data_IF_323570955186
#
_entry.id   IF_323570955186
#
_cell.length_a   1.000
_cell.length_b   1.000
_cell.length_c   1.000
_cell.angle_alpha   90.00
_cell.angle_beta   90.00
_cell.angle_gamma   90.00
#
_symmetry.space_group_name_H-M   'P 1'
#
loop_
_entity.id
_entity.type
_entity.pdbx_description
1 polymer ?
#
# COMPACT_ATOMS: atom_id res chain seq x y z
N UNK A 1 -7.02 -2.48 -4.61
CA UNK A 1 -5.91 -1.87 -3.52
C UNK A 1 -6.12 -0.57 -4.49
N UNK A 2 -5.27 -0.20 -5.39
CA UNK A 2 -5.02 0.77 -6.12
C UNK A 2 -6.42 1.48 -6.97
N UNK A 3 -7.15 0.40 -6.96
CA UNK A 3 -8.72 1.04 -7.62
C UNK A 3 -9.67 1.70 -6.37
N UNK A 4 -9.17 1.57 -4.90
CA UNK A 4 -9.90 2.30 -3.59
C UNK A 4 -10.29 3.48 -4.13
N UNK A 5 -11.81 3.36 -4.40
CA UNK A 5 -12.36 5.27 -4.21
C UNK A 5 -12.79 5.81 -3.01
N UNK A 6 -12.16 7.25 -2.88
CA UNK A 6 -12.45 8.20 -2.17
C UNK A 6 -14.00 8.46 -2.30
N UNK A 7 -14.81 9.43 -1.23
CA UNK A 7 -16.12 9.76 -1.06
C UNK A 7 -16.05 10.91 -2.20
N UNK A 8 -15.27 11.09 -3.09
CA UNK A 8 -15.46 12.09 -4.41
C UNK A 8 -15.10 11.10 -5.60
N UNK A 9 -15.13 10.47 -5.26
CA UNK A 9 -15.36 9.16 -6.66
C UNK A 9 -13.55 9.36 -7.23
N UNK A 10 -12.37 9.26 -6.47
CA UNK A 10 -11.24 9.54 -6.76
C UNK A 10 -10.77 8.39 -6.41
N UNK A 11 -9.71 7.35 -7.29
CA UNK A 11 -9.25 6.28 -7.29
C UNK A 11 -7.78 6.88 -6.97
N UNK A 12 -7.60 5.99 -5.40
CA UNK A 12 -6.15 5.94 -4.60
C UNK A 12 -4.85 5.89 -5.72
N UNK A 13 -4.88 5.32 -6.90
CA UNK A 13 -4.01 5.32 -7.88
C UNK A 13 -2.73 4.34 -7.85
N UNK A 14 -2.15 4.10 -8.51
CA UNK A 14 -0.67 3.50 -8.49
C UNK A 14 0.24 4.18 -8.05
N UNK A 15 0.27 5.45 -8.67
CA UNK A 15 1.59 6.08 -8.37
C UNK A 15 1.51 6.91 -6.85
N UNK A 16 0.71 6.77 -5.63
CA UNK A 16 0.38 7.24 -4.10
C UNK A 16 1.29 5.40 -3.98
N UNK A 17 1.27 4.33 -4.30
CA UNK A 17 1.78 2.81 -4.03
C UNK A 17 3.30 3.13 -4.17
N UNK A 18 3.61 3.50 -5.72
CA UNK A 18 4.88 3.91 -6.23
C UNK A 18 5.41 4.58 -5.42
N UNK A 19 5.13 5.93 -4.92
CA UNK A 19 5.81 6.98 -4.02
C UNK A 19 6.18 6.37 -2.47
N UNK A 20 5.46 5.35 -2.14
CA UNK A 20 5.69 4.69 -0.85
C UNK A 20 6.73 4.02 -0.75
N UNK A 21 6.67 2.57 -1.74
CA UNK A 21 7.55 2.00 -2.24
C UNK A 21 9.31 2.98 -2.52
N UNK A 22 9.28 4.02 -3.28
CA UNK A 22 10.35 5.05 -3.57
C UNK A 22 11.11 5.61 -2.03
N UNK A 23 9.84 5.35 -1.32
CA UNK A 23 10.59 6.26 -0.08
C UNK A 23 11.34 5.18 1.10
N UNK A 24 11.33 4.16 0.41
CA UNK A 24 11.57 2.62 1.60
C UNK A 24 10.55 2.17 2.69
N UNK A 25 11.36 1.45 2.91
CA UNK A 25 10.91 1.10 4.51
C UNK A 25 12.01 -0.22 5.27
N UNK A 26 11.81 -0.10 6.47
CA UNK A 26 12.78 -1.06 7.07
C UNK A 26 12.49 -2.08 7.27
N UNK A 27 11.27 -2.36 6.69
CA UNK A 27 10.55 -3.90 6.77
C UNK A 27 9.69 -4.06 5.47
N UNK A 28 9.67 -5.35 4.83
CA UNK A 28 8.16 -5.70 4.05
C UNK A 28 7.00 -5.84 4.87
N UNK A 29 7.04 -6.11 5.83
CA UNK A 29 5.62 -5.72 7.29
C UNK A 29 5.30 -4.24 7.22
N UNK A 30 6.27 -3.27 7.23
CA UNK A 30 6.16 -1.71 7.26
C UNK A 30 5.81 -0.99 6.16
N UNK A 31 6.08 -1.84 5.21
CA UNK A 31 5.57 -1.74 3.70
C UNK A 31 3.89 -2.11 3.51
N UNK A 32 3.71 -3.24 3.99
CA UNK A 32 2.39 -3.63 3.71
C UNK A 32 1.69 -2.68 4.12
N UNK A 33 1.76 -2.92 5.75
CA UNK A 33 0.95 -1.96 6.73
C UNK A 33 1.09 -0.39 6.45
N UNK A 34 1.63 0.32 5.56
CA UNK A 34 1.86 1.83 5.04
C UNK A 34 1.15 1.65 4.11
N UNK A 35 0.84 1.14 3.49
CA UNK A 35 0.48 0.42 2.12
C UNK A 35 -1.70 0.69 2.19
N UNK A 36 -1.59 -0.47 2.98
CA UNK A 36 -3.08 -0.58 3.70
C UNK A 36 -3.31 0.45 4.13
N UNK A 37 -3.09 0.94 5.42
CA UNK A 37 -3.59 2.38 6.19
C UNK A 37 -3.39 3.75 5.14
N UNK A 38 -2.30 3.92 4.49
CA UNK A 38 -2.59 5.08 3.05
C UNK A 38 -4.08 4.91 2.55
N UNK A 39 -4.04 3.62 2.04
CA UNK A 39 -5.62 3.48 1.20
C UNK A 39 -6.59 3.41 1.84
N UNK A 40 -6.75 3.30 3.73
CA UNK A 40 -7.80 3.47 4.42
C UNK A 40 -7.67 4.92 4.49
N UNK A 41 -7.30 5.53 5.27
CA UNK A 41 -6.59 7.09 5.25
C UNK A 41 -7.38 7.47 3.84
N UNK A 42 -7.46 7.07 2.70
CA UNK A 42 -7.65 7.64 1.55
C UNK A 42 -9.46 7.12 1.02
N UNK A 43 -9.94 6.32 1.44
CA UNK A 43 -10.85 5.88 1.46
C UNK A 43 -12.06 6.49 2.73
N UNK A 44 -11.05 6.41 3.79
CA UNK A 44 -11.69 7.89 5.14
C UNK A 44 -13.21 7.23 5.50
N UNK A 45 -14.34 7.71 5.36
CA UNK A 45 -15.28 7.23 6.03
C UNK A 45 -16.11 6.61 5.08
N UNK A 46 -15.69 6.32 3.54
CA UNK A 46 -16.36 5.85 2.66
C UNK A 46 -16.29 4.36 2.65
N UNK A 47 -16.82 3.57 1.68
CA UNK A 47 -17.02 2.27 1.42
C UNK A 47 -16.26 1.73 0.85
N UNK A 48 -15.66 0.54 1.16
CA UNK A 48 -14.43 -0.80 0.33
C UNK A 48 -15.49 -1.00 -0.78
N UNK A 49 -15.51 -0.83 -2.04
CA UNK A 49 -16.16 -1.54 -2.98
C UNK A 49 -15.67 -3.03 -3.55
N UNK A 50 -14.50 -3.16 -3.50
CA UNK A 50 -13.66 -4.16 -4.26
C UNK A 50 -13.15 -5.03 -2.99
N UNK A 51 -12.81 -5.67 -2.59
CA UNK A 51 -11.83 -6.98 -1.78
C UNK A 51 -10.40 -6.07 -1.86
N UNK A 52 -9.34 -6.23 -0.36
CA UNK A 52 -7.95 -5.81 -1.16
C UNK A 52 -6.90 -7.11 -0.88
N UNK A 53 -6.08 -7.19 -1.42
CA UNK A 53 -5.28 -8.12 -1.52
C UNK A 53 -3.54 -7.47 -1.65
N UNK A 54 -2.74 -7.51 -1.03
CA UNK A 54 -1.58 -6.76 -1.04
C UNK A 54 -0.76 -8.35 -0.70
N UNK A 55 0.84 -8.50 -1.65
CA UNK A 55 1.58 -9.42 -1.37
C UNK A 55 2.64 -8.34 -1.55
N UNK A 56 3.96 -8.24 -0.53
CA UNK A 56 5.33 -7.93 -0.38
C UNK A 56 6.14 -9.34 -0.47
N UNK A 57 6.75 -8.64 -1.30
CA UNK A 57 8.28 -9.81 -1.58
C UNK A 57 9.20 -8.97 -1.71
N UNK A 58 10.57 -9.53 -0.83
CA UNK A 58 12.03 -8.82 -0.79
C UNK A 58 13.06 -9.84 -1.17
N UNK A 59 14.30 -9.26 -1.34
CA UNK A 59 15.41 -10.30 -1.41
C UNK A 59 15.98 -10.28 -0.17
N UNK A 60 16.35 -11.17 0.88
CA UNK A 60 17.10 -11.24 1.96
C UNK A 60 18.78 -11.82 1.32
N UNK A 61 19.60 -11.00 1.53
CA UNK A 61 20.73 -11.17 1.50
C UNK A 61 21.62 -11.89 2.81
N UNK A 62 21.14 -13.52 2.29
CA UNK A 62 22.29 -14.12 3.98
C UNK A 62 23.39 -13.84 3.77
N UNK A 63 24.05 -13.00 4.76
CA UNK A 63 25.37 -12.50 4.77
C UNK A 63 26.23 -14.26 5.33
N UNK A 64 26.93 -14.81 4.70
CA UNK A 64 27.60 -16.09 5.17
C UNK A 64 28.84 -15.42 5.72
N UNK A 65 29.02 -15.63 7.98
CA UNK A 65 30.25 -15.24 8.01
C UNK A 65 31.43 -15.98 7.66
#
# INVERSE_FOLDING_TARGET
VNEAMNNASECYGIERLRDLVQRGAESLTELGESSIAGVRAWIGNGVQEDDMCLVCVGRQIETVA
#
